data_IF_156955797471
#
_entry.id   IF_156955797471
#
_cell.length_a   1.000
_cell.length_b   1.000
_cell.length_c   1.000
_cell.angle_alpha   90.00
_cell.angle_beta   90.00
_cell.angle_gamma   90.00
#
_symmetry.space_group_name_H-M   'P 1'
#
loop_
_entity.id
_entity.type
_entity.pdbx_description
1 polymer ?
#
# COMPACT_ATOMS: atom_id res chain seq x y z
N UNK A 1 6.28 -14.81 -6.20
CA UNK A 1 7.06 -13.54 -7.11
C UNK A 1 7.91 -13.00 -6.85
N UNK A 2 8.88 -12.79 -8.13
CA UNK A 2 10.23 -12.27 -7.65
C UNK A 2 10.32 -11.30 -7.20
N UNK A 3 11.71 -10.25 -7.04
CA UNK A 3 11.10 -8.85 -6.34
C UNK A 3 10.88 -8.34 -7.43
N UNK A 4 11.40 -7.80 -8.55
CA UNK A 4 10.86 -7.18 -9.88
C UNK A 4 9.41 -7.40 -10.11
N UNK A 5 8.87 -8.51 -9.96
CA UNK A 5 7.51 -8.67 -10.52
C UNK A 5 6.59 -7.88 -9.30
N UNK A 6 7.35 -7.92 -8.19
CA UNK A 6 6.52 -7.48 -7.20
C UNK A 6 6.41 -5.88 -7.31
N UNK A 7 7.93 -5.54 -7.24
CA UNK A 7 7.80 -3.80 -7.86
C UNK A 7 6.66 -3.17 -9.06
N UNK A 8 6.87 -3.83 -9.93
CA UNK A 8 5.97 -3.62 -11.56
C UNK A 8 4.63 -4.17 -10.86
N UNK A 9 3.72 -5.14 -10.00
CA UNK A 9 2.76 -5.37 -9.92
C UNK A 9 2.31 -4.33 -8.13
N UNK A 10 2.97 -3.44 -7.85
CA UNK A 10 2.84 -2.30 -6.91
C UNK A 10 2.30 -0.83 -8.02
N UNK A 11 3.45 -0.71 -9.01
CA UNK A 11 3.68 0.21 -9.59
C UNK A 11 1.82 0.46 -10.20
N UNK A 12 1.43 -0.71 -10.83
CA UNK A 12 0.61 -0.98 -11.70
C UNK A 12 -0.92 -0.91 -10.55
N UNK A 13 -1.18 -1.00 -9.43
CA UNK A 13 -1.95 -0.75 -8.29
C UNK A 13 -1.52 0.82 -7.82
N UNK A 14 -0.71 1.46 -7.73
CA UNK A 14 -0.39 2.69 -7.17
C UNK A 14 -1.37 3.54 -7.98
N UNK A 15 -2.34 4.17 -6.50
CA UNK A 15 -3.55 5.04 -7.53
C UNK A 15 -2.75 6.89 -7.62
N UNK A 16 -2.51 6.85 -8.88
CA UNK A 16 -2.16 7.91 -9.34
C UNK A 16 -3.11 9.46 -8.30
N UNK A 17 -2.37 10.34 -7.57
CA UNK A 17 -3.10 11.50 -7.12
C UNK A 17 -3.22 12.45 -7.95
N UNK A 18 -2.74 12.37 -9.46
CA UNK A 18 -2.95 14.06 -10.47
C UNK A 18 -4.09 13.46 -10.80
N UNK A 19 -5.16 12.13 -11.14
CA UNK A 19 -5.74 11.56 -11.42
C UNK A 19 -7.31 11.68 -10.86
N UNK A 20 -8.04 12.44 -10.85
CA UNK A 20 -9.28 12.57 -9.95
C UNK A 20 -10.02 10.94 -10.41
N UNK A 21 -9.34 9.84 -10.76
CA UNK A 21 -10.08 8.82 -10.88
C UNK A 21 -11.08 7.94 -9.42
N UNK A 22 -10.02 8.52 -8.86
CA UNK A 22 -10.81 7.64 -7.86
C UNK A 22 -10.89 8.35 -6.78
N UNK A 23 -12.37 8.10 -5.51
CA UNK A 23 -12.80 8.49 -4.19
C UNK A 23 -11.38 8.60 -3.18
N UNK A 24 -11.76 9.27 -2.09
CA UNK A 24 -11.07 8.97 -1.08
C UNK A 24 -10.77 7.27 -0.27
N UNK A 25 -12.26 7.21 -0.08
CA UNK A 25 -11.85 5.28 0.19
C UNK A 25 -11.30 4.56 -0.58
N UNK A 26 -11.72 5.17 -2.18
CA UNK A 26 -10.93 3.95 -3.17
C UNK A 26 -9.62 4.13 -3.42
N UNK A 27 -8.99 5.35 -2.99
CA UNK A 27 -7.56 5.84 -3.03
C UNK A 27 -7.14 4.80 -1.94
N UNK A 28 -7.66 4.83 -0.56
CA UNK A 28 -7.18 4.00 0.55
C UNK A 28 -7.48 2.72 0.52
N UNK A 29 -8.52 2.19 -0.23
CA UNK A 29 -8.40 0.94 -0.24
C UNK A 29 -7.33 0.25 -1.07
N UNK A 30 -6.61 1.00 -2.47
CA UNK A 30 -5.81 0.29 -3.61
C UNK A 30 -4.75 0.90 -2.80
N UNK A 31 -4.54 1.56 -1.97
CA UNK A 31 -3.00 1.80 -0.62
C UNK A 31 -3.05 0.21 0.56
N UNK A 32 -4.04 -0.39 0.63
CA UNK A 32 -4.57 -1.42 1.91
C UNK A 32 -4.20 -2.55 0.78
N UNK A 33 -4.77 -2.65 -0.14
CA UNK A 33 -4.29 -3.67 -1.51
C UNK A 33 -2.72 -3.88 -1.54
N UNK A 34 -2.26 -3.00 -1.80
CA UNK A 34 -0.60 -2.82 -2.05
C UNK A 34 0.05 -3.72 -0.69
N UNK A 35 -0.54 -2.94 0.46
CA UNK A 35 0.29 -3.68 1.69
C UNK A 35 -0.49 -4.96 2.03
N UNK A 36 -1.30 -5.70 1.53
CA UNK A 36 -1.41 -6.97 1.68
C UNK A 36 -0.55 -7.61 1.07
N UNK A 37 -0.47 -6.95 -0.07
CA UNK A 37 0.70 -7.70 -1.40
C UNK A 37 1.49 -7.80 -0.64
N UNK A 38 2.47 -6.54 -0.45
CA UNK A 38 3.59 -7.14 0.67
C UNK A 38 3.71 -7.31 1.46
N UNK A 39 3.00 -7.66 2.30
CA UNK A 39 2.77 -8.77 3.76
C UNK A 39 2.87 -10.11 3.31
N UNK A 40 2.10 -10.52 1.89
CA UNK A 40 1.82 -11.70 1.72
C UNK A 40 3.57 -12.52 1.06
N UNK A 41 4.06 -10.92 0.26
CA UNK A 41 5.18 -11.68 -0.50
C UNK A 41 6.69 -11.76 -0.06
N UNK A 42 6.54 -10.54 0.85
CA UNK A 42 7.70 -10.03 1.88
C UNK A 42 7.64 -9.66 3.19
N UNK A 43 7.22 -10.92 3.97
CA UNK A 43 6.42 -10.88 5.29
C UNK A 43 7.84 -10.94 6.33
N UNK A 44 9.07 -10.30 5.79
CA UNK A 44 10.29 -10.10 6.40
C UNK A 44 9.91 -8.30 6.57
N UNK A 45 9.64 -7.65 5.47
CA UNK A 45 8.99 -5.97 6.15
C UNK A 45 8.49 -6.06 6.86
N UNK A 46 7.14 -6.70 7.07
CA UNK A 46 5.87 -6.30 7.93
C UNK A 46 6.48 -6.47 9.55
N UNK A 47 7.50 -7.02 9.85
CA UNK A 47 8.48 -6.99 11.08
C UNK A 47 9.30 -6.01 11.41
N UNK A 48 10.15 -5.12 10.19
CA UNK A 48 10.47 -4.17 10.21
C UNK A 48 10.38 -2.77 11.01
N UNK A 49 11.18 -2.09 12.08
CA UNK A 49 11.08 -0.72 12.77
C UNK A 49 10.72 -0.03 11.01
N UNK A 50 10.19 -0.03 10.90
CA UNK A 50 9.44 1.11 9.79
C UNK A 50 9.75 2.47 10.70
N UNK A 51 10.72 3.05 10.21
CA UNK A 51 11.02 4.73 10.15
C UNK A 51 10.07 5.19 9.85
N UNK A 52 9.11 5.01 9.11
CA UNK A 52 7.78 5.34 8.55
C UNK A 52 6.95 4.85 9.59
N UNK A 53 6.56 4.79 10.87
CA UNK A 53 5.34 4.16 11.87
C UNK A 53 4.05 4.63 11.20
N UNK A 54 3.17 3.51 11.19
CA UNK A 54 2.03 3.03 11.15
C UNK A 54 1.65 4.01 11.79
N UNK A 55 0.98 5.37 10.89
CA UNK A 55 -0.28 6.27 12.05
C UNK A 55 -1.40 5.31 11.95
N UNK A 56 -1.86 4.97 13.31
CA UNK A 56 -3.37 4.91 13.37
C UNK A 56 -3.74 5.96 13.21
N UNK A 57 -4.52 5.59 12.25
CA UNK A 57 -5.73 6.98 11.40
C UNK A 57 -7.11 6.55 12.10
N UNK A 58 -6.59 7.64 13.25
CA UNK A 58 -7.97 7.47 13.83
C UNK A 58 -9.35 8.35 13.21
N UNK A 59 -10.13 7.64 12.99
CA UNK A 59 -11.05 8.20 12.05
C UNK A 59 -11.63 8.90 13.17
N UNK A 60 -11.53 10.50 13.31
CA UNK A 60 -12.39 11.11 14.20
C UNK A 60 -13.72 11.56 13.76
N UNK A 61 -15.07 11.53 13.97
CA UNK A 61 -16.00 11.62 13.56
C UNK A 61 -16.84 12.94 13.34
#
# INVERSE_FOLDING_TARGET
MRNYELLMAIYDRCPDSNKREYTVDQYFDRCLDIRQMIETHRPELVKGDSEYPQQEVGIDY
#
